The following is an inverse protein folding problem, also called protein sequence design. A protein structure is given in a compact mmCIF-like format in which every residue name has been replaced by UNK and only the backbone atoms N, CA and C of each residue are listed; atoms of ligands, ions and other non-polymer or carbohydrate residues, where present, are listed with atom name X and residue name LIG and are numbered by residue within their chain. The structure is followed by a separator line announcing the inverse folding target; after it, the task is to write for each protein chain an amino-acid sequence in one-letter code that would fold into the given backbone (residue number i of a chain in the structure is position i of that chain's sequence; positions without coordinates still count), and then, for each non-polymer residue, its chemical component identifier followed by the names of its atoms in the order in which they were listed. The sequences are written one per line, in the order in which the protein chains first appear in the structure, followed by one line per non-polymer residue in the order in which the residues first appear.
data_IF_617575151520
#
_entry.id   IF_617575151520
#
_cell.length_a   1.000
_cell.length_b   1.000
_cell.length_c   1.000
_cell.angle_alpha   90.00
_cell.angle_beta   90.00
_cell.angle_gamma   90.00
#
_symmetry.space_group_name_H-M   'P 1'
#
loop_
_entity.id
_entity.type
_entity.pdbx_description
1 polymer ?
#
# COMPACT_ATOMS: atom_id res chain seq x y z
N UNK A 1 -4.10 -1.09 29.55
CA UNK A 1 -3.45 -2.38 29.13
C UNK A 1 -3.31 -1.96 27.41
N UNK A 2 -2.22 -2.32 26.96
CA UNK A 2 -1.83 -2.22 25.69
C UNK A 2 -2.42 -2.49 24.91
N UNK A 3 -3.30 -1.62 23.97
CA UNK A 3 -3.80 -1.52 22.64
C UNK A 3 -2.50 -2.08 21.55
N UNK A 4 -2.61 -3.04 21.46
CA UNK A 4 -1.60 -3.36 20.34
C UNK A 4 -2.36 -2.80 18.92
N UNK A 5 -1.70 -1.55 18.42
CA UNK A 5 -1.84 -1.05 17.10
C UNK A 5 -1.87 -2.50 15.69
N UNK A 6 -2.81 -2.81 15.98
CA UNK A 6 -3.87 -3.63 14.43
C UNK A 6 -3.53 -3.03 13.49
N UNK A 7 -3.35 -4.37 12.44
CA UNK A 7 -2.86 -3.70 10.70
C UNK A 7 -3.61 -4.53 10.18
N UNK A 8 -3.70 -4.11 8.69
CA UNK A 8 -4.03 -4.84 7.69
C UNK A 8 -3.16 -5.99 7.60
N UNK A 9 -3.56 -7.51 7.66
CA UNK A 9 -2.65 -8.65 7.63
C UNK A 9 -3.08 -9.59 8.11
N UNK A 10 -2.81 -8.45 9.71
CA UNK A 10 -2.81 -9.88 11.38
C UNK A 10 -3.47 -9.97 11.03
N UNK A 11 -3.28 -11.41 11.89
CA UNK A 11 -4.33 -12.85 11.94
C UNK A 11 -5.07 -12.62 13.27
N UNK A 12 -6.35 -12.72 12.85
CA UNK A 12 -7.16 -12.63 14.71
C UNK A 12 -8.03 -13.92 14.64
N UNK A 13 -8.32 -13.81 16.14
CA UNK A 13 -9.36 -15.06 16.76
C UNK A 13 -10.98 -13.95 17.22
N UNK A 14 -11.98 -14.48 16.96
CA UNK A 14 -12.65 -13.43 17.29
C UNK A 14 -12.93 -13.93 18.76
N UNK A 15 -13.48 -13.26 20.01
CA UNK A 15 -13.75 -13.61 21.34
C UNK A 15 -14.92 -13.14 21.66
N UNK A 16 -15.57 -12.34 21.20
CA UNK A 16 -16.67 -11.74 21.23
C UNK A 16 -17.35 -10.26 20.18
N UNK A 17 -19.00 -10.78 19.83
CA UNK A 17 -19.63 -9.81 18.94
C UNK A 17 -21.08 -9.93 19.50
N UNK A 18 -21.20 -8.95 20.53
CA UNK A 18 -22.51 -9.28 21.39
C UNK A 18 -24.02 -8.17 21.00
N UNK A 19 -23.61 -7.25 19.72
CA UNK A 19 -24.57 -6.28 19.80
C UNK A 19 -24.74 -6.62 17.94
N UNK A 20 -24.41 -7.54 17.35
CA UNK A 20 -24.07 -8.22 15.97
C UNK A 20 -25.49 -8.88 15.73
N UNK A 21 -26.35 -8.75 14.51
CA UNK A 21 -27.50 -10.03 14.76
C UNK A 21 -27.42 -10.86 13.83
N UNK A 22 -26.63 -11.53 13.24
CA UNK A 22 -25.61 -12.08 12.45
C UNK A 22 -24.36 -12.47 12.63
N UNK A 23 -23.77 -12.94 13.76
CA UNK A 23 -22.60 -12.69 14.29
C UNK A 23 -21.42 -13.70 13.48
N UNK A 24 -20.45 -13.33 13.65
CA UNK A 24 -19.26 -14.67 13.39
C UNK A 24 -19.06 -15.38 14.61
N UNK A 25 -19.42 -17.08 14.64
CA UNK A 25 -18.68 -17.80 15.71
C UNK A 25 -17.82 -17.46 16.48
N UNK A 26 -17.62 -17.55 17.72
CA UNK A 26 -16.88 -17.17 18.50
C UNK A 26 -15.51 -18.41 18.50
N UNK A 27 -14.55 -17.70 18.16
CA UNK A 27 -13.32 -18.48 18.02
C UNK A 27 -12.86 -18.50 16.33
N UNK A 28 -13.40 -18.44 15.57
CA UNK A 28 -13.60 -18.53 14.35
C UNK A 28 -12.05 -17.21 13.82
N UNK A 29 -11.31 -17.38 13.20
CA UNK A 29 -10.08 -16.83 12.72
C UNK A 29 -10.08 -15.76 11.39
N UNK A 30 -9.61 -15.28 11.53
CA UNK A 30 -9.97 -14.35 10.30
C UNK A 30 -8.19 -13.38 9.57
N UNK A 31 -8.14 -12.70 8.69
CA UNK A 31 -7.23 -11.86 8.62
C UNK A 31 -7.41 -10.42 8.12
N UNK A 32 -7.02 -9.25 9.08
CA UNK A 32 -7.69 -8.08 8.84
C UNK A 32 -6.98 -7.54 7.72
N UNK A 33 -8.58 -7.52 6.60
CA UNK A 33 -7.80 -6.75 5.18
C UNK A 33 -8.26 -5.12 4.97
N UNK A 34 -8.75 -4.52 6.05
CA UNK A 34 -8.70 -3.10 6.03
C UNK A 34 -9.19 -2.57 7.33
N UNK A 35 -8.32 -1.49 8.08
CA UNK A 35 -8.63 -0.14 9.27
C UNK A 35 -8.83 0.82 8.86
N UNK A 36 -9.78 1.21 9.31
CA UNK A 36 -10.17 2.48 9.60
C UNK A 36 -10.15 3.16 10.43
N UNK A 37 -9.02 4.39 11.04
CA UNK A 37 -8.99 4.68 12.02
C UNK A 37 -10.06 6.23 12.42
N UNK A 38 -10.54 6.61 13.59
CA UNK A 38 -10.99 7.24 14.14
C UNK A 38 -12.39 6.69 15.34
N UNK A 39 -13.41 7.90 15.57
CA UNK A 39 -14.51 8.01 16.63
C UNK A 39 -15.83 6.32 15.80
N UNK A 40 -15.98 6.69 14.48
CA UNK A 40 -16.12 5.25 13.82
C UNK A 40 -15.44 4.16 13.19
N UNK A 41 -14.04 3.98 13.17
CA UNK A 41 -13.26 3.32 12.78
C UNK A 41 -13.51 1.94 12.59
N UNK A 42 -13.19 1.10 11.70
CA UNK A 42 -14.01 -0.18 11.28
C UNK A 42 -12.58 -0.80 11.45
N UNK A 43 -12.68 -2.15 11.50
CA UNK A 43 -11.75 -3.40 11.33
C UNK A 43 -12.41 -4.42 10.61
N UNK A 44 -12.06 -4.50 8.94
CA UNK A 44 -12.47 -5.33 8.04
C UNK A 44 -11.97 -6.65 7.99
N UNK A 45 -12.28 -7.28 8.49
CA UNK A 45 -12.13 -9.34 8.46
C UNK A 45 -12.44 -9.72 7.55
N UNK A 46 -11.83 -10.69 6.34
CA UNK A 46 -12.02 -11.69 6.16
C UNK A 46 -11.84 -12.88 6.81
N UNK A 47 -13.01 -13.64 7.27
CA UNK A 47 -12.98 -14.95 8.61
C UNK A 47 -12.55 -16.24 7.39
N UNK A 48 -11.96 -17.11 7.77
CA UNK A 48 -11.76 -17.99 6.96
C UNK A 48 -12.94 -19.31 6.62
N UNK A 49 -13.06 -19.40 7.73
CA UNK A 49 -14.91 -20.61 7.50
C UNK A 49 -15.88 -19.67 7.13
N UNK A 50 -16.12 -19.31 6.55
CA UNK A 50 -16.93 -18.24 6.11
C UNK A 50 -16.33 -17.47 4.83
N UNK A 51 -17.33 -17.49 3.88
CA UNK A 51 -17.09 -16.56 2.69
C UNK A 51 -17.61 -15.25 2.53
N UNK A 52 -17.57 -15.04 4.02
CA UNK A 52 -18.11 -13.46 4.35
C UNK A 52 -16.91 -12.74 4.65
N UNK A 53 -16.76 -11.31 4.25
CA UNK A 53 -15.97 -10.09 4.93
C UNK A 53 -16.96 -9.74 5.78
N UNK A 54 -16.95 -9.30 7.91
CA UNK A 54 -17.30 -8.64 8.12
C UNK A 54 -16.28 -7.94 8.97
N UNK A 55 -17.06 -6.33 9.55
CA UNK A 55 -16.53 -5.58 9.80
C UNK A 55 -16.12 -5.68 11.42
N UNK A 56 -15.32 -5.52 12.03
CA UNK A 56 -15.58 -5.36 13.94
C UNK A 56 -15.07 -3.66 14.06
N UNK A 57 -16.16 -3.64 15.22
CA UNK A 57 -16.37 -2.30 15.79
C UNK A 57 -15.30 -2.22 16.95
N UNK A 58 -14.32 -1.73 17.19
CA UNK A 58 -12.95 -1.13 18.01
C UNK A 58 -14.09 -0.64 19.42
N UNK A 59 -13.75 -1.49 20.52
CA UNK A 59 -14.57 -1.19 21.76
C UNK A 59 -16.14 -1.90 22.10
N UNK A 60 -16.36 -2.28 21.33
CA UNK A 60 -17.48 -3.35 21.47
C UNK A 60 -17.09 -4.75 20.92
N UNK A 61 -16.75 -5.17 19.37
CA UNK A 61 -16.19 -6.17 19.37
C UNK A 61 -14.47 -6.35 20.27
N UNK A 62 -14.60 -7.57 20.32
CA UNK A 62 -13.50 -8.71 21.17
C UNK A 62 -13.34 -9.56 20.53
N UNK A 63 -11.49 -9.39 20.22
CA UNK A 63 -10.62 -10.54 19.27
C UNK A 63 -9.23 -10.74 20.07
N UNK A 64 -8.46 -11.42 20.09
CA UNK A 64 -7.41 -11.09 19.95
C UNK A 64 -6.22 -11.42 18.93
N UNK A 65 -4.94 -10.37 18.83
CA UNK A 65 -4.37 -10.99 17.42
C UNK A 65 -3.25 -12.17 17.65
N UNK A 66 -3.13 -13.32 16.58
CA UNK A 66 -2.58 -14.48 16.59
C UNK A 66 -1.07 -14.70 16.12
N UNK A 67 -1.50 -14.34 14.86
CA UNK A 67 0.00 -13.89 14.46
C UNK A 67 0.28 -12.15 13.56
N UNK A 68 1.04 -11.51 13.54
CA UNK A 68 1.36 -10.05 12.75
C UNK A 68 1.45 -10.46 11.45
N UNK A 69 0.80 -9.59 10.75
CA UNK A 69 0.49 -9.77 9.28
C UNK A 69 2.03 -8.89 8.80
N UNK A 70 2.40 -9.11 7.62
CA UNK A 70 4.33 -8.87 7.09
C UNK A 70 3.72 -7.33 7.31
N UNK A 71 4.93 -6.38 7.75
CA UNK A 71 4.85 -5.20 8.02
C UNK A 71 4.69 -4.58 6.64
N UNK A 72 3.56 -3.38 6.46
CA UNK A 72 3.54 -2.72 5.36
C UNK A 72 4.72 -2.03 4.64
N UNK A 73 5.82 -2.37 4.85
CA UNK A 73 7.54 -2.46 4.30
C UNK A 73 8.18 -3.38 4.63
N UNK A 74 8.04 -4.22 5.40
CA UNK A 74 9.93 -5.10 5.15
C UNK A 74 9.78 -6.11 3.78
N UNK A 75 11.03 -5.83 3.31
CA UNK A 75 11.00 -6.75 2.15
C UNK A 75 11.36 -8.11 2.75
N UNK A 76 10.60 -9.08 3.02
CA UNK A 76 10.47 -10.32 3.18
C UNK A 76 11.20 -11.26 2.37
N UNK A 77 12.62 -11.24 2.40
CA UNK A 77 13.19 -12.09 1.45
C UNK A 77 12.50 -13.40 1.55
N UNK A 78 12.05 -13.61 0.15
CA UNK A 78 10.88 -14.87 -0.38
C UNK A 78 11.20 -14.77 -1.79
N UNK A 79 12.57 -15.58 -2.17
CA UNK A 79 12.89 -15.66 -3.60
C UNK A 79 11.68 -16.04 -4.81
N UNK A 80 10.92 -15.49 -5.47
CA UNK A 80 10.01 -15.49 -5.96
C UNK A 80 8.61 -14.83 -5.96
N UNK A 81 9.08 -13.16 -6.48
CA UNK A 81 8.03 -12.43 -7.02
C UNK A 81 8.22 -11.64 -8.15
N UNK A 82 6.67 -12.27 -8.88
CA UNK A 82 6.51 -11.54 -10.33
C UNK A 82 5.64 -10.40 -9.70
N UNK A 83 6.26 -9.79 -9.02
CA UNK A 83 5.61 -8.29 -9.10
C UNK A 83 5.30 -7.57 -10.77
N UNK A 84 4.33 -6.91 -10.90
CA UNK A 84 4.08 -6.19 -11.93
C UNK A 84 5.86 -5.62 -12.54
N UNK A 85 6.01 -6.31 -13.58
CA UNK A 85 7.37 -6.09 -14.02
C UNK A 85 7.79 -4.47 -14.27
N UNK A 86 8.38 -3.75 -13.28
CA UNK A 86 8.91 -2.53 -13.12
C UNK A 86 9.03 -1.91 -14.95
N UNK A 87 8.43 -1.02 -15.04
CA UNK A 87 8.40 0.17 -16.33
C UNK A 87 9.95 0.16 -16.43
N UNK A 88 11.09 -0.05 -17.40
CA UNK A 88 12.40 0.45 -17.89
C UNK A 88 12.39 1.61 -18.18
N UNK A 89 12.96 2.33 -17.91
CA UNK A 89 13.38 4.33 -18.29
C UNK A 89 14.40 4.57 -18.49
N UNK A 90 14.80 5.09 -19.21
CA UNK A 90 16.46 5.77 -18.98
C UNK A 90 17.19 5.81 -17.27
N UNK A 91 17.78 5.80 -17.25
CA UNK A 91 18.53 5.76 -15.86
C UNK A 91 18.54 7.06 -15.41
N UNK A 92 18.54 8.66 -16.01
CA UNK A 92 18.73 9.82 -15.74
C UNK A 92 17.48 10.44 -14.79
N UNK A 93 16.60 9.32 -16.25
CA UNK A 93 14.95 9.46 -16.07
C UNK A 93 14.43 8.46 -14.83
N UNK A 94 15.02 7.63 -14.40
CA UNK A 94 14.78 6.94 -12.81
C UNK A 94 14.89 7.52 -11.74
N UNK A 95 16.20 8.29 -11.63
CA UNK A 95 16.88 9.36 -10.80
C UNK A 95 15.89 10.37 -10.45
N UNK A 96 16.03 11.04 -11.63
CA UNK A 96 15.12 11.99 -11.36
C UNK A 96 14.00 12.01 -10.62
N UNK A 97 13.25 10.98 -11.46
CA UNK A 97 11.86 10.37 -10.70
C UNK A 97 11.79 10.00 -9.22
N UNK A 98 12.92 9.10 -8.34
CA UNK A 98 13.17 9.05 -7.47
C UNK A 98 13.37 9.98 -6.31
N UNK A 99 14.02 11.01 -7.03
CA UNK A 99 14.84 12.58 -6.37
C UNK A 99 13.32 13.08 -6.36
N UNK A 100 12.31 12.80 -7.23
CA UNK A 100 11.23 13.77 -7.07
C UNK A 100 9.75 13.22 -5.60
N UNK A 101 10.48 11.97 -5.56
CA UNK A 101 9.30 10.94 -4.88
C UNK A 101 9.93 11.31 -3.75
N UNK A 102 11.35 11.52 -3.29
CA UNK A 102 12.10 11.32 -1.74
C UNK A 102 11.26 13.08 -1.33
N UNK A 103 11.00 13.74 -2.72
CA UNK A 103 11.08 15.47 -2.21
C UNK A 103 9.49 15.49 -1.70
N UNK A 104 8.56 14.62 -1.47
CA UNK A 104 7.64 14.37 -0.95
C UNK A 104 6.84 15.57 -1.79
N UNK A 105 6.79 16.43 -2.10
CA UNK A 105 6.14 17.69 -1.68
C UNK A 105 5.24 18.27 -3.30
N UNK A 106 4.98 17.13 -4.27
CA UNK A 106 4.49 17.21 -5.07
C UNK A 106 3.44 16.12 -5.45
N UNK A 107 1.97 15.84 -5.88
CA UNK A 107 1.25 14.74 -5.85
C UNK A 107 2.17 14.39 -7.43
N UNK A 108 2.38 12.88 -7.87
CA UNK A 108 3.46 12.53 -8.85
C UNK A 108 2.32 12.12 -9.60
N UNK A 109 1.19 12.03 -9.85
CA UNK A 109 0.44 12.19 -11.13
C UNK A 109 0.28 14.22 -11.57
N UNK A 110 1.10 15.42 -11.30
CA UNK A 110 0.97 16.50 -11.84
C UNK A 110 2.35 16.25 -12.41
N UNK A 111 2.16 15.77 -13.87
CA UNK A 111 3.63 15.47 -14.60
C UNK A 111 4.67 16.92 -14.86
N UNK A 112 3.63 18.63 -14.83
CA UNK A 112 3.83 19.57 -15.50
C UNK A 112 5.15 20.07 -13.92
N UNK A 113 4.41 19.62 -12.69
CA UNK A 113 5.11 20.04 -11.72
C UNK A 113 6.15 18.96 -10.98
N UNK A 114 6.33 18.00 -11.48
CA UNK A 114 7.44 17.10 -11.32
C UNK A 114 8.60 16.97 -12.61
N UNK A 115 7.89 17.60 -13.49
CA UNK A 115 9.11 18.16 -14.71
C UNK A 115 9.89 19.21 -14.37
N UNK A 116 8.79 20.52 -13.80
CA UNK A 116 9.65 21.62 -13.24
C UNK A 116 10.51 21.46 -12.08
N UNK A 117 9.99 20.81 -11.03
CA UNK A 117 11.05 19.82 -9.82
C UNK A 117 12.09 19.28 -10.24
N UNK A 118 11.95 18.19 -11.44
CA UNK A 118 13.21 17.65 -11.59
C UNK A 118 14.46 18.06 -12.48
N UNK A 119 13.58 19.39 -12.96
CA UNK A 119 14.89 20.27 -13.74
C UNK A 119 15.77 21.28 -12.56
N UNK A 120 14.73 21.61 -11.68
CA UNK A 120 15.52 22.32 -10.09
C UNK A 120 16.46 21.53 -9.37
N UNK A 121 16.05 19.94 -9.70
CA UNK A 121 17.22 19.03 -8.75
C UNK A 121 18.49 18.68 -9.55
N UNK A 122 18.43 19.65 -11.40
CA UNK A 122 19.28 19.46 -12.18
C UNK A 122 18.88 18.05 -12.70
N UNK A 123 18.00 17.38 -12.79
CA UNK A 123 17.49 16.18 -13.93
C UNK A 123 17.09 16.71 -14.98
N UNK A 124 17.76 17.47 -15.79
CA UNK A 124 17.35 17.98 -16.89
C UNK A 124 16.61 16.70 -18.16
N UNK A 125 17.33 15.87 -18.41
CA UNK A 125 17.06 14.59 -19.06
C UNK A 125 15.42 14.39 -18.63
N UNK A 126 15.16 13.93 -17.04
CA UNK A 126 14.42 13.82 -16.69
C UNK A 126 13.30 14.49 -16.91
N UNK A 127 13.56 15.78 -16.93
CA UNK A 127 12.11 16.85 -17.47
C UNK A 127 12.14 16.38 -18.62
N UNK A 128 12.96 16.54 -19.41
CA UNK A 128 12.81 16.84 -20.91
C UNK A 128 11.44 14.84 -21.24
N UNK A 129 12.38 14.48 -20.74
CA UNK A 129 11.56 12.96 -20.69
C UNK A 129 10.07 12.74 -20.15
N UNK A 130 9.34 13.71 -19.23
CA UNK A 130 8.66 14.00 -18.39
C UNK A 130 7.48 14.69 -18.95
N UNK A 131 8.21 15.80 -20.11
CA UNK A 131 7.09 16.40 -20.78
C UNK A 131 7.17 16.30 -22.07
N UNK A 132 7.63 14.65 -22.87
CA UNK A 132 7.20 14.31 -23.90
C UNK A 132 5.89 13.54 -23.72
N UNK A 133 5.16 13.94 -24.76
CA UNK A 133 3.59 13.60 -24.52
C UNK A 133 3.71 11.90 -25.33
N UNK A 134 4.83 11.77 -25.94
CA UNK A 134 4.87 9.74 -25.56
C UNK A 134 5.40 9.17 -24.67
N UNK A 135 5.94 9.37 -23.19
CA UNK A 135 6.17 9.42 -22.12
C UNK A 135 5.03 8.86 -20.89
N UNK A 136 4.36 9.93 -21.22
CA UNK A 136 2.92 10.21 -20.52
C UNK A 136 1.96 8.63 -20.46
N UNK A 137 2.44 7.59 -21.20
CA UNK A 137 1.53 6.00 -20.62
C UNK A 137 2.27 5.79 -19.45
N UNK A 138 3.83 5.51 -20.07
CA UNK A 138 5.28 4.94 -20.02
C UNK A 138 5.12 5.30 -18.09
N UNK A 139 4.98 6.56 -18.14
CA UNK A 139 4.84 6.96 -16.66
C UNK A 139 3.94 6.86 -15.89
N UNK A 140 2.67 7.02 -16.46
CA UNK A 140 1.79 6.52 -15.38
C UNK A 140 1.55 5.24 -15.18
N UNK A 141 2.05 4.07 -15.90
CA UNK A 141 2.07 2.92 -15.83
C UNK A 141 3.01 2.50 -14.97
N UNK A 142 4.34 3.17 -14.80
CA UNK A 142 5.19 3.33 -13.89
C UNK A 142 5.23 3.89 -12.55
N UNK A 143 3.94 4.78 -12.05
CA UNK A 143 3.46 5.25 -11.17
C UNK A 143 2.49 3.91 -10.20
N UNK A 144 2.32 2.77 -11.19
CA UNK A 144 1.53 1.69 -10.25
C UNK A 144 2.31 0.76 -10.11
N UNK A 145 3.26 0.31 -11.29
CA UNK A 145 4.21 -0.84 -11.52
C UNK A 145 5.67 -0.51 -10.53
N UNK A 146 6.23 0.62 -10.96
CA UNK A 146 7.49 1.03 -10.16
C UNK A 146 8.05 1.70 -11.45
N UNK A 147 9.43 1.99 -11.53
CA UNK A 147 10.47 2.10 -12.43
C UNK A 147 11.64 1.18 -12.20
N UNK A 148 11.96 1.18 -13.16
CA UNK A 148 13.62 0.34 -13.04
C UNK A 148 14.35 0.80 -14.38
N UNK A 149 15.67 1.32 -13.44
CA UNK A 149 16.81 1.91 -14.70
C UNK A 149 16.74 0.67 -15.86
N UNK A 150 16.80 1.07 -17.01
CA UNK A 150 17.48 0.49 -18.16
C UNK A 150 18.99 0.08 -17.53
N UNK A 151 19.09 -1.44 -18.36
CA UNK A 151 20.56 -2.13 -17.66
C UNK A 151 21.83 -1.24 -18.64
N UNK A 152 23.20 -1.52 -18.26
CA UNK A 152 24.15 -1.55 -18.58
C UNK A 152 24.02 -2.00 -19.90
#
# INVERSE_FOLDING_TARGET
MTTAMIRTGDRIRLLSMPDDPDPIPVGSTGTIVSVTEGPLGQVQVKWDDSSRTLALIPGVDRFEVLERGPEPDQPTGATGATGPTPVVVPRAVCEGIDAARRAGIFNMLDLPAIAGLTRQLGFDEAADWLNDRRNRRTYAEGIFRGFAPEGE
#
